data_IF_863489538693
#
_entry.id   IF_863489538693
#
_cell.length_a   1.000
_cell.length_b   1.000
_cell.length_c   1.000
_cell.angle_alpha   90.00
_cell.angle_beta   90.00
_cell.angle_gamma   90.00
#
_symmetry.space_group_name_H-M   'P 1'
#
loop_
_entity.id
_entity.type
_entity.pdbx_description
1 polymer ?
#
# COMPACT_ATOMS: atom_id res chain seq x y z
N UNK A 1 -8.59 -25.87 5.14
CA UNK A 1 -9.42 -24.55 6.26
C UNK A 1 -10.17 -24.24 5.04
N UNK A 2 -11.65 -24.53 5.36
CA UNK A 2 -12.74 -23.72 4.46
C UNK A 2 -12.56 -21.83 4.58
N UNK A 3 -12.66 -21.65 3.22
CA UNK A 3 -13.29 -20.33 2.83
C UNK A 3 -14.54 -19.68 3.73
N UNK A 4 -14.36 -18.33 4.46
CA UNK A 4 -15.46 -18.06 5.22
C UNK A 4 -16.80 -17.82 4.20
N UNK A 5 -17.84 -17.52 4.80
CA UNK A 5 -19.04 -17.19 4.20
C UNK A 5 -19.37 -15.35 4.65
N UNK A 6 -19.76 -14.83 3.30
CA UNK A 6 -19.73 -12.82 3.59
C UNK A 6 -20.58 -12.74 5.12
N UNK A 7 -21.35 -13.86 5.68
CA UNK A 7 -22.28 -14.12 6.91
C UNK A 7 -21.49 -13.85 8.17
N UNK A 8 -20.38 -15.60 7.82
CA UNK A 8 -19.13 -15.83 8.84
C UNK A 8 -18.33 -14.65 9.13
N UNK A 9 -17.69 -14.42 8.27
CA UNK A 9 -16.94 -12.84 8.40
C UNK A 9 -17.35 -12.30 9.11
N UNK A 10 -18.90 -11.52 8.40
CA UNK A 10 -19.40 -10.42 8.99
C UNK A 10 -19.90 -10.53 10.77
N UNK A 11 -20.03 -11.53 11.22
CA UNK A 11 -20.26 -11.96 12.43
C UNK A 11 -18.89 -11.93 13.29
N UNK A 12 -17.59 -12.35 12.83
CA UNK A 12 -16.31 -12.16 13.60
C UNK A 12 -16.09 -10.53 13.42
N UNK A 13 -16.03 -9.51 12.23
CA UNK A 13 -15.84 -8.42 12.45
C UNK A 13 -16.71 -7.80 13.87
N UNK A 14 -18.55 -7.67 14.16
CA UNK A 14 -19.37 -7.49 14.98
C UNK A 14 -19.25 -8.20 16.24
N UNK A 15 -18.88 -9.32 16.58
CA UNK A 15 -18.81 -10.11 17.73
C UNK A 15 -17.45 -10.64 18.47
N UNK A 16 -16.84 -11.40 17.39
CA UNK A 16 -15.17 -11.72 18.12
C UNK A 16 -14.76 -10.78 19.09
N UNK A 17 -13.84 -11.36 19.46
CA UNK A 17 -12.75 -11.15 20.96
C UNK A 17 -11.73 -10.96 19.64
N UNK A 18 -11.15 -9.71 20.10
CA UNK A 18 -9.90 -9.19 19.00
C UNK A 18 -8.56 -9.96 19.34
N UNK A 19 -8.48 -11.22 20.67
CA UNK A 19 -7.47 -11.86 20.95
C UNK A 19 -7.31 -12.81 20.27
N UNK A 20 -8.59 -13.29 20.71
CA UNK A 20 -9.11 -14.70 19.78
C UNK A 20 -9.15 -14.60 17.88
N UNK A 21 -9.64 -13.34 17.34
CA UNK A 21 -9.13 -12.98 15.81
C UNK A 21 -7.58 -13.04 15.51
N UNK A 22 -6.74 -12.46 16.82
CA UNK A 22 -5.32 -12.66 17.00
C UNK A 22 -4.83 -13.77 16.34
N UNK A 23 -5.41 -14.81 17.66
CA UNK A 23 -4.85 -16.48 17.82
C UNK A 23 -5.16 -16.90 16.16
N UNK A 24 -6.42 -17.14 15.89
CA UNK A 24 -6.90 -17.73 14.41
C UNK A 24 -6.21 -17.09 13.23
N UNK A 25 -6.07 -15.79 13.02
CA UNK A 25 -5.32 -15.11 11.90
C UNK A 25 -3.60 -15.61 12.09
N UNK A 26 -3.23 -15.58 13.23
CA UNK A 26 -1.58 -16.37 13.50
C UNK A 26 -1.62 -17.66 13.38
N UNK A 27 -2.47 -18.91 13.59
CA UNK A 27 -2.42 -19.96 13.43
C UNK A 27 -2.41 -20.14 12.22
N UNK A 28 -3.19 -19.34 11.48
CA UNK A 28 -3.05 -19.43 9.51
C UNK A 28 -2.29 -19.07 8.90
N UNK A 29 -1.38 -18.06 9.56
CA UNK A 29 -0.20 -17.52 9.12
C UNK A 29 0.92 -18.67 9.37
N UNK A 30 0.97 -19.25 10.95
CA UNK A 30 2.00 -20.90 10.89
C UNK A 30 1.55 -21.46 9.62
N UNK A 31 0.24 -21.67 9.66
CA UNK A 31 -0.24 -22.71 8.38
C UNK A 31 0.50 -22.66 7.08
N UNK A 32 0.60 -21.04 6.47
CA UNK A 32 0.83 -20.65 5.55
C UNK A 32 2.10 -20.66 5.27
N UNK A 33 2.85 -20.34 6.29
CA UNK A 33 4.44 -20.42 6.18
C UNK A 33 5.01 -20.48 7.57
N UNK A 34 5.22 -21.94 7.22
CA UNK A 34 5.93 -23.10 8.17
C UNK A 34 6.62 -22.53 8.58
N UNK A 35 7.90 -22.30 8.07
CA UNK A 35 9.36 -21.82 8.00
C UNK A 35 9.69 -20.42 9.02
N UNK A 36 8.57 -19.56 9.73
CA UNK A 36 8.40 -18.69 10.13
C UNK A 36 9.22 -17.27 10.33
N UNK A 37 9.40 -17.70 8.44
CA UNK A 37 10.31 -16.28 8.16
C UNK A 37 9.57 -15.61 7.75
N UNK A 38 9.53 -14.36 8.33
CA UNK A 38 8.85 -12.74 8.00
C UNK A 38 9.97 -12.10 7.04
N UNK A 39 9.87 -11.48 5.60
CA UNK A 39 10.57 -10.87 4.83
C UNK A 39 10.12 -9.50 5.06
N UNK A 40 10.47 -8.61 4.41
CA UNK A 40 10.96 -7.11 3.89
C UNK A 40 11.58 -6.74 2.99
N UNK A 41 10.93 -5.83 2.10
CA UNK A 41 11.57 -5.18 1.11
C UNK A 41 12.00 -3.61 1.11
N UNK A 42 13.35 -3.12 0.45
CA UNK A 42 13.38 -2.07 0.76
C UNK A 42 12.72 -1.14 -0.42
N UNK A 43 11.80 -0.80 -0.52
CA UNK A 43 10.91 -0.08 -1.59
C UNK A 43 10.67 1.75 -1.76
N UNK A 44 10.65 2.25 -2.88
CA UNK A 44 10.59 3.46 -3.08
C UNK A 44 8.84 3.90 -3.86
N UNK A 45 8.34 4.79 -2.73
CA UNK A 45 7.17 5.15 -3.28
C UNK A 45 7.30 6.38 -4.33
N UNK A 46 7.36 6.22 -5.75
CA UNK A 46 7.51 7.31 -6.60
C UNK A 46 6.03 8.43 -6.79
N UNK A 47 5.81 9.49 -6.26
CA UNK A 47 4.67 9.99 -6.60
C UNK A 47 4.97 10.74 -7.82
N UNK A 48 4.63 10.51 -8.54
CA UNK A 48 5.15 10.85 -9.52
C UNK A 48 4.34 12.28 -10.33
N UNK A 49 3.15 12.20 -9.77
CA UNK A 49 2.16 13.79 -10.26
C UNK A 49 1.33 13.61 -8.87
N UNK A 50 1.18 14.90 -8.52
CA UNK A 50 -0.50 15.22 -7.27
C UNK A 50 -1.47 15.57 -8.21
N UNK A 51 -1.39 15.71 -9.30
CA UNK A 51 -2.53 16.95 -9.99
C UNK A 51 -3.38 15.28 -10.78
N UNK A 52 -4.81 15.84 -9.97
CA UNK A 52 -5.84 14.69 -10.46
C UNK A 52 -6.83 15.09 -10.64
N UNK A 53 -7.76 14.61 -11.56
CA UNK A 53 -9.35 15.29 -11.65
C UNK A 53 -10.53 14.10 -10.88
N UNK A 54 -10.12 13.18 -10.07
CA UNK A 54 -10.68 12.31 -9.68
C UNK A 54 -12.13 13.01 -8.14
N UNK A 55 -11.52 14.03 -7.28
CA UNK A 55 -11.81 14.15 -6.63
C UNK A 55 -12.59 12.98 -5.03
N UNK A 56 -11.41 12.44 -5.43
CA UNK A 56 -11.79 11.23 -3.77
C UNK A 56 -12.08 12.67 -2.71
N UNK A 57 -12.80 12.23 -1.94
CA UNK A 57 -13.12 12.70 -0.72
C UNK A 57 -12.14 12.48 0.54
N UNK A 58 -11.71 11.11 0.48
CA UNK A 58 -10.65 10.86 1.55
C UNK A 58 -8.98 10.76 0.75
N UNK A 59 -8.71 11.94 -0.13
CA UNK A 59 -7.25 11.82 -0.31
C UNK A 59 -6.90 13.43 -0.54
N UNK A 60 -6.23 13.38 0.86
CA UNK A 60 -5.24 14.69 1.05
C UNK A 60 -4.60 15.05 0.37
N UNK A 61 -3.96 14.07 -0.76
CA UNK A 61 -2.35 14.33 -1.65
C UNK A 61 -3.11 15.24 -2.93
N UNK A 62 -3.85 14.62 -3.74
CA UNK A 62 -4.62 15.35 -4.94
C UNK A 62 -4.53 16.62 -4.81
N UNK A 63 -4.36 17.48 -6.07
CA UNK A 63 -4.47 18.82 -6.63
C UNK A 63 -5.06 18.93 -7.83
N UNK A 64 -5.63 19.86 -7.90
CA UNK A 64 -6.54 20.19 -9.14
C UNK A 64 -4.91 20.89 -9.89
N UNK A 65 -5.15 20.52 -11.53
CA UNK A 65 -3.90 21.28 -12.21
C UNK A 65 -4.00 22.58 -12.05
N UNK A 66 -4.70 23.37 -11.50
CA UNK A 66 -4.39 24.39 -11.60
C UNK A 66 -3.89 25.21 -10.25
N UNK A 67 -3.98 24.16 -9.33
CA UNK A 67 -3.78 24.55 -8.07
C UNK A 67 -2.21 24.66 -7.88
N UNK A 68 -1.63 25.72 -6.92
CA UNK A 68 -0.14 26.21 -7.12
C UNK A 68 0.93 25.22 -6.76
N UNK A 69 0.35 24.22 -5.86
CA UNK A 69 1.27 22.95 -5.05
C UNK A 69 0.93 21.65 -6.23
N UNK A 70 0.26 21.78 -7.25
CA UNK A 70 -0.06 20.95 -8.31
C UNK A 70 1.51 20.60 -9.26
N UNK A 71 2.31 18.88 -9.29
CA UNK A 71 2.79 18.74 -10.07
C UNK A 71 2.79 17.92 -10.69
N UNK A 72 3.51 17.69 -12.16
CA UNK A 72 4.19 15.83 -12.56
C UNK A 72 5.65 16.23 -12.94
N UNK A 73 6.57 14.94 -12.08
CA UNK A 73 8.00 14.72 -12.15
C UNK A 73 8.10 14.38 -13.96
N UNK A 74 9.31 15.48 -14.18
CA UNK A 74 10.17 14.90 -14.91
C UNK A 74 10.78 13.39 -15.20
N UNK A 75 11.15 12.56 -16.22
CA UNK A 75 11.62 11.54 -16.31
C UNK A 75 12.81 11.47 -15.20
N UNK A 76 13.70 12.43 -15.55
CA UNK A 76 15.06 12.79 -14.85
C UNK A 76 14.89 13.04 -13.61
N UNK A 77 14.04 13.21 -12.72
CA UNK A 77 13.76 13.55 -11.62
C UNK A 77 13.16 12.32 -11.00
N UNK A 78 12.14 11.65 -11.66
CA UNK A 78 11.88 9.95 -11.76
C UNK A 78 13.44 9.26 -11.32
N UNK A 79 14.09 9.10 -12.55
CA UNK A 79 15.38 8.46 -12.73
C UNK A 79 16.28 8.66 -11.51
N UNK A 80 16.29 10.08 -11.30
CA UNK A 80 17.31 10.57 -9.42
C UNK A 80 16.84 9.61 -9.09
N UNK A 81 15.17 9.40 -8.44
CA UNK A 81 14.74 8.73 -7.13
C UNK A 81 15.09 7.26 -7.35
N UNK A 82 15.19 6.85 -8.28
CA UNK A 82 15.97 5.62 -8.83
C UNK A 82 17.01 4.78 -8.37
N UNK A 83 17.48 5.88 -8.97
CA UNK A 83 19.19 5.92 -8.84
C UNK A 83 19.43 5.35 -6.94
N UNK A 84 18.82 6.78 -6.73
CA UNK A 84 18.61 7.04 -4.49
C UNK A 84 18.42 5.76 -4.32
N UNK A 85 17.27 5.19 -4.50
CA UNK A 85 16.54 3.91 -4.03
C UNK A 85 17.66 2.58 -4.57
N UNK A 86 18.11 2.56 -5.73
CA UNK A 86 19.17 1.33 -6.14
C UNK A 86 20.52 1.85 -4.76
N UNK A 87 20.61 2.69 -4.70
CA UNK A 87 22.27 3.03 -4.24
C UNK A 87 21.81 2.70 -2.44
N UNK A 88 20.95 2.90 -1.84
CA UNK A 88 20.33 2.12 -0.31
C UNK A 88 19.76 0.16 -0.88
N UNK A 89 20.58 -0.23 -1.90
CA UNK A 89 19.96 -1.45 -1.81
C UNK A 89 18.47 -1.98 -2.30
N UNK A 90 17.69 -1.28 -2.57
CA UNK A 90 16.29 -1.38 -3.07
C UNK A 90 15.82 -1.70 -4.45
N UNK A 91 15.12 -3.00 -3.82
CA UNK A 91 14.33 -3.78 -4.85
C UNK A 91 13.21 -3.32 -5.66
N UNK A 92 12.19 -2.40 -5.38
CA UNK A 92 10.67 -2.21 -5.11
C UNK A 92 10.54 -1.07 -5.81
N UNK A 93 10.00 -0.32 -6.73
CA UNK A 93 9.48 0.74 -6.77
C UNK A 93 7.82 0.61 -6.81
N UNK A 94 6.73 1.30 -6.19
CA UNK A 94 5.65 1.93 -5.69
C UNK A 94 5.67 3.07 -6.84
N UNK A 95 4.83 2.64 -8.15
CA UNK A 95 4.93 4.17 -9.09
C UNK A 95 3.43 4.52 -8.50
N UNK A 96 3.20 5.57 -7.95
CA UNK A 96 1.65 6.54 -7.38
C UNK A 96 1.57 7.82 -7.94
N UNK A 97 0.53 8.43 -8.18
CA UNK A 97 0.01 9.25 -8.64
C UNK A 97 -1.52 9.73 -8.64
N UNK A 98 -1.69 11.04 -8.98
CA UNK A 98 -3.26 11.29 -9.70
C UNK A 98 -3.32 11.41 -11.00
N UNK A 99 -4.51 11.20 -11.64
CA UNK A 99 -5.33 11.06 -12.72
C UNK A 99 -5.23 11.79 -13.83
N UNK A 100 -3.80 12.54 -14.52
CA UNK A 100 -3.91 13.41 -15.30
C UNK A 100 -4.15 13.05 -16.75
#
# INVERSE_FOLDING_TARGET
>A
MKRLSIDEALNLIEHADLNELGRAAFARKRELHPDRVTTFIIDRNINYTNACMVDCKFCAFYRHASDADAYVLSFEQIGEKIEELIAVGGTQILFQGGVH
#
